data_IF_886099650884
#
_entry.id   IF_886099650884
#
_cell.length_a   1.000
_cell.length_b   1.000
_cell.length_c   1.000
_cell.angle_alpha   90.00
_cell.angle_beta   90.00
_cell.angle_gamma   90.00
#
_symmetry.space_group_name_H-M   'P 1'
#
loop_
_entity.id
_entity.type
_entity.pdbx_description
1 polymer ?
#
# COMPACT_ATOMS: atom_id res chain seq x y z
N UNK A 1 41.51 42.41 -12.78
CA UNK A 1 42.45 41.09 -11.40
C UNK A 1 41.19 40.61 -10.72
N UNK A 2 40.01 41.30 -10.33
CA UNK A 2 39.44 40.78 -9.41
C UNK A 2 38.49 39.68 -9.49
N UNK A 3 38.02 39.29 -10.91
CA UNK A 3 37.67 38.21 -11.68
C UNK A 3 38.61 36.80 -11.34
N UNK A 4 39.51 36.71 -11.49
CA UNK A 4 40.56 36.48 -11.34
C UNK A 4 41.10 35.58 -9.80
N UNK A 5 40.49 36.34 -8.28
CA UNK A 5 41.16 35.82 -7.94
C UNK A 5 39.70 35.17 -7.31
N UNK A 6 38.78 35.88 -7.63
CA UNK A 6 37.29 35.18 -7.32
C UNK A 6 36.91 33.38 -7.56
N UNK A 7 37.85 33.48 -9.15
CA UNK A 7 37.74 31.68 -9.55
C UNK A 7 38.61 31.47 -8.84
N UNK A 8 39.77 31.52 -8.24
CA UNK A 8 41.03 30.58 -7.78
C UNK A 8 40.05 30.27 -6.39
N UNK A 9 39.56 31.31 -5.52
CA UNK A 9 38.70 31.52 -4.26
C UNK A 9 37.37 30.36 -4.67
N UNK A 10 36.82 30.35 -5.83
CA UNK A 10 35.83 29.06 -6.25
C UNK A 10 36.55 28.04 -6.05
N UNK A 11 37.87 27.50 -7.23
CA UNK A 11 38.56 26.74 -7.48
C UNK A 11 39.13 25.91 -5.98
N UNK A 12 39.77 27.01 -4.75
CA UNK A 12 39.90 26.42 -3.95
C UNK A 12 38.68 26.20 -2.85
N UNK A 13 37.30 26.59 -2.87
CA UNK A 13 36.19 25.99 -2.02
C UNK A 13 36.34 24.85 -2.77
N UNK A 14 36.24 24.72 -4.19
CA UNK A 14 36.01 23.04 -4.65
C UNK A 14 36.68 22.38 -4.12
N UNK A 15 37.79 22.08 -4.85
CA UNK A 15 39.24 21.10 -3.60
C UNK A 15 38.98 21.08 -1.97
N UNK A 16 38.13 21.66 -1.03
CA UNK A 16 37.87 21.70 0.11
C UNK A 16 36.95 20.32 0.21
N UNK A 17 36.04 20.37 -0.84
CA UNK A 17 34.67 19.64 -1.00
C UNK A 17 35.09 17.85 -0.71
N UNK A 18 36.71 17.86 -1.70
CA UNK A 18 37.39 16.35 -1.24
C UNK A 18 37.23 15.90 -0.07
N UNK A 19 36.46 15.90 1.01
CA UNK A 19 36.71 15.51 2.16
C UNK A 19 35.92 14.21 2.09
N UNK A 20 36.36 13.15 2.19
CA UNK A 20 36.36 11.66 2.61
C UNK A 20 34.44 11.28 3.49
N UNK A 21 33.56 11.28 3.01
CA UNK A 21 32.35 10.52 3.17
C UNK A 21 31.96 9.58 4.41
N UNK A 22 33.29 8.97 4.29
CA UNK A 22 33.65 7.99 4.90
C UNK A 22 34.34 7.71 6.52
N UNK A 23 34.73 9.04 6.83
CA UNK A 23 34.73 9.22 8.18
C UNK A 23 34.52 8.56 9.48
N UNK A 24 33.36 8.15 9.33
CA UNK A 24 32.68 7.07 10.49
C UNK A 24 32.38 5.71 9.85
N UNK A 25 32.64 5.63 8.55
CA UNK A 25 32.36 3.91 8.56
C UNK A 25 33.55 3.07 8.65
N UNK A 26 33.31 2.47 9.89
CA UNK A 26 34.03 1.07 10.61
C UNK A 26 35.27 0.50 9.76
N UNK A 27 36.13 -0.07 10.38
CA UNK A 27 37.03 -1.23 9.66
C UNK A 27 36.03 -2.41 8.44
N UNK A 28 36.39 -2.96 8.21
CA UNK A 28 35.47 -3.51 7.49
C UNK A 28 34.30 -3.53 6.89
N UNK A 29 33.81 -2.43 7.31
CA UNK A 29 32.36 -1.83 6.91
C UNK A 29 32.70 -0.87 5.57
N UNK A 30 31.18 -0.98 4.89
CA UNK A 30 30.69 -0.07 3.43
C UNK A 30 30.11 0.71 3.75
N UNK A 31 30.16 2.53 3.48
CA UNK A 31 28.68 2.80 2.89
C UNK A 31 28.02 3.40 1.51
N UNK A 32 26.90 2.63 1.98
CA UNK A 32 26.10 2.67 0.61
C UNK A 32 26.39 3.62 -0.19
N UNK A 33 26.89 3.56 -1.41
CA UNK A 33 27.11 5.17 -1.73
C UNK A 33 25.75 5.33 -3.16
N UNK A 34 25.63 4.31 -3.52
CA UNK A 34 24.88 4.08 -4.81
C UNK A 34 24.20 2.85 -4.58
N UNK A 35 22.44 3.01 -4.86
CA UNK A 35 21.25 1.92 -5.51
C UNK A 35 21.20 1.73 -6.82
N UNK A 36 21.11 1.33 -7.65
CA UNK A 36 21.02 0.81 -8.91
C UNK A 36 19.45 -0.01 -9.42
N UNK A 37 19.03 -0.17 -9.93
CA UNK A 37 17.68 -1.28 -10.11
C UNK A 37 18.22 -1.27 -12.01
N UNK A 38 18.25 -2.19 -12.41
CA UNK A 38 18.17 -2.50 -13.69
C UNK A 38 17.75 -3.63 -14.19
N UNK A 39 16.51 -3.05 -15.40
CA UNK A 39 15.32 -4.54 -15.40
C UNK A 39 15.84 -4.11 -16.87
N UNK A 40 15.45 -5.93 -17.21
CA UNK A 40 15.36 -5.80 -18.58
C UNK A 40 14.01 -6.06 -18.87
N UNK A 41 14.34 -5.21 -19.61
CA UNK A 41 12.48 -4.24 -20.66
C UNK A 41 11.83 -3.56 -19.12
N UNK A 42 11.45 -2.39 -20.17
CA UNK A 42 10.95 -1.16 -19.14
C UNK A 42 9.63 -1.37 -18.77
N UNK A 43 9.04 -2.30 -17.46
CA UNK A 43 7.97 -2.85 -17.54
C UNK A 43 7.44 -1.63 -16.53
N UNK A 44 8.49 -1.65 -15.75
CA UNK A 44 8.43 -0.66 -14.71
C UNK A 44 9.32 0.22 -14.23
N UNK A 45 9.11 1.96 -14.20
CA UNK A 45 9.79 2.45 -13.19
C UNK A 45 10.45 2.55 -11.93
N UNK A 46 11.90 2.71 -12.35
CA UNK A 46 12.94 2.67 -10.56
C UNK A 46 12.17 3.23 -10.11
N UNK A 47 11.08 4.16 -10.24
CA UNK A 47 10.62 4.88 -9.12
C UNK A 47 9.73 4.34 -8.45
N UNK A 48 8.53 3.16 -9.10
CA UNK A 48 8.11 2.85 -8.81
C UNK A 48 8.40 1.20 -8.22
N UNK A 49 9.57 0.77 -8.22
CA UNK A 49 10.66 -0.32 -7.31
C UNK A 49 10.94 0.17 -5.89
N UNK A 50 11.73 1.31 -6.25
CA UNK A 50 12.70 1.89 -4.76
C UNK A 50 11.37 1.41 -3.44
N UNK A 51 10.15 1.70 -3.32
CA UNK A 51 9.44 1.23 -2.26
C UNK A 51 9.96 0.00 -1.46
N UNK A 52 10.37 -0.96 -2.01
CA UNK A 52 10.48 -2.64 -1.91
C UNK A 52 11.83 -2.56 -1.58
N UNK A 53 12.90 -1.71 -1.33
CA UNK A 53 14.22 -1.76 -1.26
C UNK A 53 14.06 -1.26 0.44
N UNK A 54 14.68 -2.56 1.02
CA UNK A 54 15.01 -2.26 2.67
C UNK A 54 16.17 -1.17 3.25
N UNK A 55 17.08 -0.94 2.18
CA UNK A 55 18.14 -0.36 2.25
C UNK A 55 18.23 0.99 0.79
N UNK A 56 18.61 2.54 1.85
CA UNK A 56 18.63 3.38 0.53
C UNK A 56 20.16 4.29 1.06
N UNK A 57 20.64 5.10 0.16
CA UNK A 57 21.75 5.66 0.27
C UNK A 57 21.03 6.62 0.60
N UNK A 58 22.26 7.38 1.63
CA UNK A 58 21.95 8.82 2.01
C UNK A 58 21.65 9.38 1.15
N UNK A 59 20.36 10.68 1.17
CA UNK A 59 20.09 11.62 0.74
C UNK A 59 20.92 12.43 -0.37
N UNK A 60 20.82 12.55 -1.57
CA UNK A 60 21.51 13.42 -2.35
C UNK A 60 20.61 14.73 -3.02
N UNK A 61 21.00 15.94 -2.46
CA UNK A 61 20.66 17.41 -2.65
C UNK A 61 20.49 17.52 -4.40
N UNK A 62 19.70 17.93 -5.30
CA UNK A 62 20.00 17.81 -6.56
C UNK A 62 20.22 16.76 -7.22
N UNK A 63 20.42 15.54 -6.87
CA UNK A 63 21.18 14.04 -7.26
C UNK A 63 22.70 14.59 -7.01
N UNK A 64 23.67 15.29 -6.75
CA UNK A 64 24.66 15.69 -6.83
C UNK A 64 25.17 15.40 -5.90
N UNK A 65 25.01 15.84 -4.54
CA UNK A 65 26.12 16.16 -3.04
C UNK A 65 25.03 15.52 -2.47
N UNK A 66 26.17 14.80 -1.54
CA UNK A 66 25.26 14.38 0.01
C UNK A 66 25.08 15.24 1.37
N UNK A 67 24.70 16.24 1.00
CA UNK A 67 25.27 17.21 1.89
C UNK A 67 24.79 17.33 3.52
N UNK A 68 23.67 16.52 3.66
CA UNK A 68 22.98 16.13 5.00
C UNK A 68 24.22 15.34 5.70
N UNK A 69 24.67 14.05 5.09
CA UNK A 69 25.98 13.18 5.52
C UNK A 69 27.67 14.19 5.74
N UNK A 70 27.38 15.01 4.39
CA UNK A 70 28.69 16.04 4.78
C UNK A 70 28.56 17.07 6.05
N UNK A 71 27.72 17.35 6.36
CA UNK A 71 27.27 18.06 7.57
C UNK A 71 27.80 17.47 9.12
N UNK A 72 27.36 15.97 8.83
CA UNK A 72 27.31 15.15 9.73
C UNK A 72 28.84 14.51 9.98
N UNK A 73 29.34 14.53 9.42
CA UNK A 73 31.02 14.08 8.70
C UNK A 73 31.68 15.51 9.81
N UNK A 74 30.90 16.68 9.75
CA UNK A 74 31.83 18.20 10.05
C UNK A 74 31.57 17.73 11.53
N UNK A 75 30.71 16.61 12.21
CA UNK A 75 30.94 16.47 13.44
C UNK A 75 32.20 16.22 14.06
N UNK A 76 32.88 16.27 15.24
CA UNK A 76 33.69 15.76 16.26
C UNK A 76 33.73 14.37 16.63
N UNK A 77 34.08 13.68 16.95
CA UNK A 77 34.08 12.29 17.60
C UNK A 77 33.51 12.36 19.20
N UNK A 78 33.87 13.45 19.65
CA UNK A 78 32.86 13.74 20.70
C UNK A 78 31.68 14.01 20.67
N UNK A 79 31.05 12.73 21.45
CA UNK A 79 29.43 13.29 21.17
C UNK A 79 29.05 14.15 22.23
N UNK A 80 29.58 14.23 23.43
CA UNK A 80 28.82 15.86 24.57
C UNK A 80 29.16 16.78 24.15
N UNK A 81 29.98 17.11 23.44
CA UNK A 81 29.80 18.61 23.06
C UNK A 81 28.47 19.03 22.50
N UNK A 82 28.06 20.20 22.44
CA UNK A 82 26.15 20.34 22.41
C UNK A 82 26.30 21.11 20.30
N UNK A 83 28.02 21.70 20.22
CA UNK A 83 27.87 21.76 18.34
C UNK A 83 27.70 20.50 18.03
N UNK A 84 28.89 19.47 18.18
CA UNK A 84 28.64 18.24 17.37
C UNK A 84 27.49 17.47 17.81
N UNK A 85 26.74 17.33 18.62
CA UNK A 85 25.18 17.30 18.62
C UNK A 85 24.32 17.87 18.18
N UNK A 86 24.50 19.28 17.57
CA UNK A 86 23.42 19.55 16.83
C UNK A 86 23.87 19.60 15.07
N UNK A 87 25.48 19.16 14.59
CA UNK A 87 25.44 18.95 13.41
C UNK A 87 24.77 17.61 13.37
N UNK A 88 25.16 16.57 14.14
CA UNK A 88 24.39 15.06 14.10
C UNK A 88 22.94 15.04 13.78
N UNK A 89 22.56 16.20 14.32
CA UNK A 89 20.43 16.32 14.18
C UNK A 89 20.52 16.94 13.11
N UNK A 90 21.19 17.70 12.25
CA UNK A 90 21.31 18.51 11.26
C UNK A 90 21.42 17.64 10.13
N UNK A 91 22.52 16.63 10.46
CA UNK A 91 23.09 15.90 9.44
C UNK A 91 22.42 14.53 9.33
N UNK A 92 22.67 13.74 8.06
CA UNK A 92 22.38 12.59 8.23
C UNK A 92 23.34 11.44 8.56
N UNK A 93 23.64 10.39 9.51
CA UNK A 93 24.39 9.40 9.47
C UNK A 93 24.70 8.59 8.54
N UNK A 94 26.04 7.84 8.03
CA UNK A 94 26.35 7.42 7.20
C UNK A 94 25.53 5.96 6.62
N UNK A 95 25.27 5.50 6.03
CA UNK A 95 24.26 4.33 5.60
C UNK A 95 25.42 3.29 5.65
N UNK A 96 25.24 2.49 6.37
CA UNK A 96 26.11 1.47 6.54
C UNK A 96 25.35 0.21 5.24
N UNK A 97 25.96 -0.44 4.63
CA UNK A 97 25.80 -1.34 3.81
C UNK A 97 25.91 -2.92 4.29
N UNK A 98 24.26 -3.32 4.47
CA UNK A 98 24.11 -4.72 5.39
C UNK A 98 23.05 -5.87 4.15
N UNK A 99 23.82 -6.86 4.06
CA UNK A 99 23.69 -7.43 2.90
C UNK A 99 22.49 -8.38 3.30
N UNK A 100 21.98 -8.17 4.61
CA UNK A 100 20.76 -8.98 4.75
C UNK A 100 19.75 -8.31 4.60
N UNK A 101 19.37 -6.56 4.58
CA UNK A 101 18.80 -5.75 3.64
C UNK A 101 18.69 -5.74 2.27
N UNK A 102 19.96 -6.09 1.52
CA UNK A 102 20.22 -6.42 0.43
C UNK A 102 19.51 -7.68 0.15
N UNK A 103 19.36 -9.01 0.35
CA UNK A 103 18.67 -10.07 0.40
C UNK A 103 17.52 -9.76 0.52
N UNK A 104 16.86 -9.27 1.57
CA UNK A 104 15.19 -8.81 1.88
C UNK A 104 15.18 -8.03 0.51
N UNK A 105 15.72 -7.29 0.17
CA UNK A 105 15.49 -6.21 -1.06
C UNK A 105 14.97 -7.18 -2.71
N UNK A 106 15.70 -8.27 -2.65
CA UNK A 106 15.86 -9.48 -3.51
C UNK A 106 14.55 -9.74 -3.25
N UNK A 107 14.18 -9.97 -1.96
CA UNK A 107 12.36 -11.22 -2.24
C UNK A 107 11.37 -10.45 -2.00
N UNK A 108 11.35 -8.77 -1.70
CA UNK A 108 10.63 -7.94 -1.72
C UNK A 108 9.79 -7.84 -3.71
N UNK A 109 11.46 -7.20 -4.03
CA UNK A 109 11.23 -6.85 -5.38
C UNK A 109 10.95 -8.13 -6.50
N UNK A 110 11.34 -9.44 -6.02
CA UNK A 110 10.84 -10.91 -6.77
C UNK A 110 9.42 -11.11 -6.14
N UNK A 111 8.79 -10.52 -5.00
CA UNK A 111 7.40 -10.99 -4.70
C UNK A 111 6.49 -9.58 -5.84
N UNK A 112 7.09 -8.68 -5.31
CA UNK A 112 6.55 -7.29 -6.35
C UNK A 112 6.06 -8.21 -7.69
N UNK A 113 7.36 -8.64 -8.47
CA UNK A 113 7.04 -8.89 -9.94
C UNK A 113 6.18 -10.31 -10.03
N UNK A 114 5.89 -11.32 -8.92
CA UNK A 114 5.21 -12.09 -8.97
C UNK A 114 3.86 -11.84 -8.72
N UNK A 115 3.77 -11.37 -8.17
CA UNK A 115 1.76 -10.44 -7.55
C UNK A 115 1.57 -9.86 -8.48
N UNK A 116 2.68 -9.39 -9.92
CA UNK A 116 2.08 -8.32 -11.22
C UNK A 116 2.00 -8.94 -12.21
N UNK A 117 2.11 -10.67 -11.70
CA UNK A 117 2.09 -11.92 -12.97
C UNK A 117 2.70 -12.54 -13.17
N UNK A 118 4.37 -11.76 -13.26
CA UNK A 118 5.88 -12.14 -13.49
C UNK A 118 5.96 -13.48 -12.90
N UNK A 119 5.20 -15.03 -12.73
CA UNK A 119 6.03 -15.72 -12.15
C UNK A 119 7.05 -16.43 -11.68
N UNK A 120 7.55 -15.69 -13.13
CA UNK A 120 9.04 -16.77 -13.26
C UNK A 120 10.02 -15.22 -13.47
N UNK A 121 10.04 -14.44 -12.61
CA UNK A 121 10.95 -13.00 -12.55
C UNK A 121 11.97 -13.60 -11.50
N UNK A 122 13.29 -13.24 -12.24
CA UNK A 122 14.50 -13.34 -11.44
C UNK A 122 15.05 -11.90 -11.06
N UNK A 123 15.47 -12.13 -9.66
CA UNK A 123 16.17 -11.07 -9.27
C UNK A 123 17.43 -11.43 -8.45
N UNK A 124 18.39 -10.74 -8.92
CA UNK A 124 19.67 -10.71 -8.39
C UNK A 124 20.24 -9.50 -7.47
N UNK A 125 20.99 -9.22 -7.06
CA UNK A 125 21.81 -8.21 -6.58
C UNK A 125 23.86 -8.76 -6.66
N UNK A 126 24.26 -7.84 -6.69
CA UNK A 126 25.25 -7.40 -7.02
C UNK A 126 26.15 -5.74 -6.46
N UNK A 127 26.96 -6.37 -5.45
CA UNK A 127 28.06 -5.77 -4.46
C UNK A 127 29.20 -5.44 -5.23
N UNK A 128 29.42 -3.74 -5.61
CA UNK A 128 30.77 -3.83 -5.81
C UNK A 128 31.44 -2.99 -4.78
N UNK A 129 32.68 -3.15 -4.10
CA UNK A 129 33.17 -2.63 -3.48
C UNK A 129 34.84 -2.20 -3.84
N UNK A 130 35.09 -1.86 -5.45
CA UNK A 130 35.93 -1.30 -5.41
C UNK A 130 36.68 -0.13 -4.77
N UNK A 131 35.83 0.54 -4.61
CA UNK A 131 36.03 2.05 -4.23
C UNK A 131 35.85 1.47 -2.62
N UNK A 132 37.41 2.89 -2.10
CA UNK A 132 38.07 2.57 -0.66
C UNK A 132 36.21 3.03 0.32
N UNK A 133 36.10 1.57 0.85
CA UNK A 133 35.02 2.45 2.29
C UNK A 133 33.80 2.63 1.46
N UNK A 134 33.62 2.31 0.30
CA UNK A 134 32.26 2.45 -0.63
C UNK A 134 31.63 1.43 -1.42
N UNK A 135 30.14 0.90 -0.93
CA UNK A 135 29.48 0.14 -1.83
C UNK A 135 28.70 0.74 -2.49
N UNK A 136 28.03 -0.22 -3.99
CA UNK A 136 27.68 -0.06 -4.66
C UNK A 136 26.75 -1.33 -4.99
N UNK A 137 25.43 -1.32 -4.88
CA UNK A 137 24.65 -2.45 -5.10
C UNK A 137 23.72 -1.94 -6.41
N UNK A 138 23.66 -2.94 -6.83
CA UNK A 138 23.17 -3.41 -8.48
C UNK A 138 21.99 -4.44 -8.16
N UNK A 139 20.61 -3.95 -8.04
CA UNK A 139 19.97 -4.91 -8.49
C UNK A 139 19.49 -5.29 -9.99
N UNK A 140 19.78 -6.31 -10.59
CA UNK A 140 18.98 -7.18 -11.76
C UNK A 140 17.76 -7.56 -11.80
N UNK A 141 16.97 -7.77 -12.61
CA UNK A 141 16.00 -7.98 -12.33
C UNK A 141 15.65 -8.48 -14.16
N UNK A 142 14.91 -9.62 -14.22
CA UNK A 142 14.54 -10.40 -15.17
C UNK A 142 13.10 -10.55 -15.68
N UNK A 143 12.36 -9.76 -15.67
CA UNK A 143 10.72 -10.49 -15.47
C UNK A 143 10.78 -11.68 -16.02
N UNK A 144 10.67 -12.14 -17.27
CA UNK A 144 10.78 -13.01 -18.09
C UNK A 144 8.88 -12.98 -18.57
N UNK A 145 8.23 -13.80 -19.07
CA UNK A 145 6.95 -13.54 -19.78
C UNK A 145 6.23 -13.56 -18.49
N UNK A 146 5.36 -12.52 -18.85
CA UNK A 146 4.26 -12.69 -17.69
C UNK A 146 3.33 -13.69 -17.72
N UNK A 147 2.63 -13.75 -16.79
CA UNK A 147 0.99 -14.70 -17.09
C UNK A 147 -0.40 -13.74 -17.16
N UNK A 148 -0.98 -14.35 -18.27
CA UNK A 148 -2.55 -13.91 -18.50
C UNK A 148 -3.07 -14.45 -18.50
N UNK A 149 -4.58 -13.76 -17.99
CA UNK A 149 -6.16 -14.51 -17.63
C UNK A 149 -6.33 -14.31 -19.07
N UNK A 150 -6.70 -15.98 -19.39
CA UNK A 150 -7.25 -16.43 -20.72
C UNK A 150 -9.09 -16.38 -20.84
N UNK A 151 -8.91 -16.79 -19.50
CA UNK A 151 -10.79 -16.62 -19.04
C UNK A 151 -11.49 -16.55 -17.47
N UNK A 152 -11.96 -15.77 -17.60
CA UNK A 152 -12.76 -15.40 -16.40
C UNK A 152 -13.70 -15.90 -16.14
N UNK A 153 -14.13 -16.83 -15.24
CA UNK A 153 -15.65 -17.22 -14.92
C UNK A 153 -15.78 -16.52 -13.37
N UNK A 154 -17.28 -16.38 -13.28
CA UNK A 154 -17.51 -15.77 -11.72
C UNK A 154 -19.40 -16.89 -11.82
N UNK A 155 -18.85 -18.18 -11.15
CA UNK A 155 -20.50 -18.74 -10.44
C UNK A 155 -20.37 -18.86 -9.15
N UNK A 156 -21.26 -17.64 -8.32
CA UNK A 156 -21.26 -17.76 -7.19
C UNK A 156 -22.44 -18.61 -6.67
N UNK A 157 -22.45 -19.53 -5.76
CA UNK A 157 -23.11 -20.61 -5.17
C UNK A 157 -24.51 -20.32 -4.24
N UNK A 158 -24.35 -18.54 -4.15
CA UNK A 158 -25.75 -18.10 -3.96
C UNK A 158 -26.23 -17.64 -4.97
N UNK A 159 -27.50 -17.94 -5.67
CA UNK A 159 -28.06 -17.30 -6.85
C UNK A 159 -28.37 -15.50 -6.74
N UNK A 160 -28.71 -14.89 -5.53
CA UNK A 160 -28.74 -14.19 -5.22
C UNK A 160 -27.75 -12.84 -4.97
N UNK A 161 -26.28 -13.13 -4.45
CA UNK A 161 -25.57 -12.32 -4.53
C UNK A 161 -24.71 -12.92 -5.54
N UNK A 162 -25.13 -13.46 -6.85
CA UNK A 162 -24.08 -13.71 -8.25
C UNK A 162 -24.96 -12.98 -9.13
N UNK A 163 -26.29 -12.78 -8.96
CA UNK A 163 -26.89 -11.54 -9.48
C UNK A 163 -26.55 -10.34 -9.54
N UNK A 164 -26.17 -9.99 -8.14
CA UNK A 164 -25.64 -8.68 -7.65
C UNK A 164 -24.42 -8.53 -8.17
N UNK A 165 -23.47 -9.05 -8.20
CA UNK A 165 -21.98 -9.11 -8.54
C UNK A 165 -22.06 -8.76 -10.07
N UNK A 166 -22.95 -9.68 -10.76
CA UNK A 166 -22.94 -10.38 -12.12
C UNK A 166 -23.87 -8.43 -12.58
N UNK A 167 -24.56 -7.56 -11.97
CA UNK A 167 -25.21 -6.18 -12.23
C UNK A 167 -24.44 -5.45 -13.33
N UNK A 168 -25.58 -5.22 -13.90
CA UNK A 168 -24.44 -4.07 -15.05
C UNK A 168 -25.22 -2.29 -14.87
N UNK A 169 -24.51 -1.22 -14.88
CA UNK A 169 -24.44 0.18 -14.45
C UNK A 169 -25.84 0.02 -14.78
N UNK A 170 -26.42 0.94 -14.79
CA UNK A 170 -27.90 1.45 -14.55
C UNK A 170 -27.71 2.69 -15.85
N UNK A 171 -28.41 2.81 -17.02
CA UNK A 171 -28.32 3.27 -18.75
C UNK A 171 -27.86 4.37 -18.00
N UNK A 172 -26.97 5.30 -18.22
CA UNK A 172 -26.06 6.85 -18.26
C UNK A 172 -27.41 7.58 -18.35
N UNK A 173 -28.20 8.12 -17.64
CA UNK A 173 -28.35 9.57 -17.73
C UNK A 173 -27.24 10.85 -17.59
N UNK A 174 -27.40 11.28 -18.35
CA UNK A 174 -26.73 12.65 -18.72
C UNK A 174 -26.18 13.37 -17.58
N UNK A 175 -26.91 13.44 -16.48
CA UNK A 175 -26.84 13.58 -14.91
C UNK A 175 -25.79 13.04 -14.30
N UNK A 176 -26.20 11.85 -14.50
CA UNK A 176 -25.22 10.71 -13.69
C UNK A 176 -23.45 11.05 -14.24
N UNK A 177 -23.56 11.30 -14.99
CA UNK A 177 -21.76 11.54 -15.18
C UNK A 177 -21.23 12.90 -14.84
N UNK A 178 -21.80 13.46 -14.14
CA UNK A 178 -21.87 14.70 -12.99
C UNK A 178 -20.70 13.96 -11.91
N UNK A 179 -21.64 13.02 -11.22
CA UNK A 179 -21.40 12.16 -10.13
C UNK A 179 -20.17 10.92 -10.94
N UNK A 180 -18.81 11.04 -10.45
CA UNK A 180 -18.17 9.99 -11.04
C UNK A 180 -18.07 8.89 -10.09
N UNK A 181 -18.79 8.75 -8.84
CA UNK A 181 -18.60 7.48 -7.75
C UNK A 181 -19.13 6.73 -8.71
N UNK A 182 -20.23 6.50 -9.15
CA UNK A 182 -21.37 5.47 -9.06
C UNK A 182 -21.35 4.28 -10.18
N UNK A 183 -20.26 4.72 -11.05
CA UNK A 183 -20.28 3.98 -12.73
C UNK A 183 -19.12 2.91 -12.15
N UNK A 184 -18.19 2.93 -11.13
CA UNK A 184 -17.02 2.05 -11.04
C UNK A 184 -17.80 0.88 -11.03
N UNK A 185 -18.52 0.80 -9.73
CA UNK A 185 -18.47 -0.24 -8.94
C UNK A 185 -19.43 -1.39 -9.80
N UNK A 186 -19.99 -1.39 -10.72
CA UNK A 186 -20.63 -2.28 -11.70
C UNK A 186 -20.29 -2.95 -12.19
N UNK A 187 -18.68 -2.24 -13.00
CA UNK A 187 -17.86 -3.25 -14.17
C UNK A 187 -16.85 -3.80 -13.51
N UNK A 188 -16.71 -5.27 -13.97
CA UNK A 188 -15.72 -5.89 -13.35
C UNK A 188 -14.13 -5.61 -13.95
N UNK A 189 -13.21 -5.59 -13.10
CA UNK A 189 -11.80 -5.08 -13.00
C UNK A 189 -11.17 -6.15 -13.72
N UNK A 190 -11.40 -7.14 -13.79
CA UNK A 190 -10.47 -8.68 -14.17
C UNK A 190 -11.45 -8.28 -16.01
N UNK A 191 -10.43 -8.39 -16.83
CA UNK A 191 -10.62 -8.30 -18.43
C UNK A 191 -9.95 -9.79 -18.65
N UNK A 192 -10.24 -10.12 -19.88
CA UNK A 192 -9.54 -11.40 -20.86
C UNK A 192 -8.40 -10.62 -21.65
N UNK A 193 -7.16 -11.34 -21.60
CA UNK A 193 -5.67 -10.93 -22.22
C UNK A 193 -5.34 -9.89 -20.85
N UNK A 194 -5.91 -9.58 -19.66
CA UNK A 194 -5.01 -8.68 -19.19
C UNK A 194 -3.97 -9.67 -17.76
N UNK A 195 -2.97 -8.85 -17.28
CA UNK A 195 -2.32 -9.18 -16.58
C UNK A 195 -2.59 -9.99 -15.38
N UNK A 196 -2.12 -11.28 -15.03
CA UNK A 196 -2.64 -11.74 -13.57
C UNK A 196 -1.73 -10.94 -12.54
N UNK A 197 -2.24 -9.81 -12.29
CA UNK A 197 -2.32 -8.92 -11.10
C UNK A 197 -2.90 -9.58 -10.10
N UNK A 198 -2.49 -9.67 -8.79
CA UNK A 198 -3.29 -9.73 -7.43
C UNK A 198 -3.15 -8.79 -7.44
N UNK A 199 -3.36 -7.29 -7.32
CA UNK A 199 -3.24 -6.40 -7.02
C UNK A 199 -5.09 -6.08 -7.77
N UNK A 200 -5.28 -6.40 -8.73
CA UNK A 200 -6.22 -6.40 -9.34
C UNK A 200 -7.55 -7.49 -8.89
N UNK A 201 -7.35 -8.65 -8.78
CA UNK A 201 -8.06 -9.35 -8.06
C UNK A 201 -8.49 -9.06 -6.66
N UNK A 202 -7.82 -8.44 -6.04
CA UNK A 202 -8.34 -8.12 -5.00
C UNK A 202 -8.98 -6.71 -4.57
N UNK A 203 -8.51 -6.09 -5.83
CA UNK A 203 -9.64 -4.72 -5.96
C UNK A 203 -10.98 -5.64 -6.47
N UNK A 204 -11.29 -6.22 -7.10
CA UNK A 204 -12.19 -7.22 -7.65
C UNK A 204 -13.05 -7.69 -6.66
N UNK A 205 -12.56 -8.63 -5.23
CA UNK A 205 -12.81 -9.07 -4.54
C UNK A 205 -13.93 -7.85 -3.54
N UNK A 206 -13.27 -6.60 -3.35
CA UNK A 206 -13.27 -5.44 -2.78
C UNK A 206 -14.37 -4.92 -3.45
N UNK A 207 -14.50 -4.57 -4.54
CA UNK A 207 -15.78 -4.04 -5.46
C UNK A 207 -16.90 -4.98 -5.19
N UNK A 208 -16.69 -6.29 -5.17
CA UNK A 208 -17.98 -7.17 -5.16
C UNK A 208 -18.89 -6.73 -3.58
N UNK A 209 -17.66 -7.20 -2.59
CA UNK A 209 -17.82 -6.67 -1.41
C UNK A 209 -18.51 -5.70 -1.37
N UNK A 210 -18.41 -4.49 -1.79
CA UNK A 210 -18.60 -3.18 -1.01
C UNK A 210 -20.08 -2.92 -2.11
N UNK A 211 -20.24 -3.41 -2.64
CA UNK A 211 -21.67 -3.69 -4.00
C UNK A 211 -22.73 -4.29 -2.92
N UNK A 212 -21.82 -5.58 -2.57
CA UNK A 212 -22.90 -6.67 -1.55
C UNK A 212 -23.63 -6.11 -0.35
N UNK A 213 -22.61 -5.30 0.34
CA UNK A 213 -22.76 -4.49 1.41
C UNK A 213 -23.67 -3.06 1.53
N UNK A 214 -23.29 -2.89 0.03
CA UNK A 214 -24.29 -1.60 0.00
C UNK A 214 -26.07 -2.29 -0.37
N UNK A 215 -25.78 -3.35 -0.92
CA UNK A 215 -27.71 -4.30 -0.64
C UNK A 215 -27.96 -4.77 0.39
N UNK A 216 -27.27 -4.67 1.45
CA UNK A 216 -27.86 -5.13 3.04
C UNK A 216 -27.01 -6.48 3.35
N UNK A 217 -26.31 -6.70 2.65
CA UNK A 217 -24.70 -7.93 3.29
C UNK A 217 -23.78 -7.42 3.97
N UNK A 218 -25.09 -6.70 5.25
CA UNK A 218 -23.73 -5.80 6.10
C UNK A 218 -22.70 -6.94 6.37
N UNK A 219 -22.60 -7.81 6.68
CA UNK A 219 -21.51 -9.02 7.82
C UNK A 219 -20.86 -9.85 6.51
N UNK A 220 -20.91 -9.26 5.11
CA UNK A 220 -20.21 -9.72 4.16
C UNK A 220 -18.59 -9.16 4.23
N UNK A 221 -18.19 -10.05 3.79
CA UNK A 221 -16.59 -10.10 3.51
C UNK A 221 -15.80 -10.45 2.35
N UNK A 222 -14.86 -9.44 2.09
CA UNK A 222 -13.93 -10.29 0.96
C UNK A 222 -13.18 -11.36 0.80
N UNK A 223 -13.18 -11.76 2.36
CA UNK A 223 -12.25 -13.20 2.31
C UNK A 223 -13.39 -14.36 2.20
N UNK A 224 -14.82 -13.94 1.78
CA UNK A 224 -15.70 -15.16 1.20
C UNK A 224 -15.45 -15.11 -0.04
N UNK A 225 -14.77 -14.00 -0.46
CA UNK A 225 -14.42 -14.86 -2.21
C UNK A 225 -13.31 -15.09 -2.28
N UNK A 226 -13.24 -15.94 -3.27
CA UNK A 226 -11.36 -16.37 -3.39
C UNK A 226 -11.37 -16.94 -4.76
N UNK A 227 -10.52 -17.05 -5.61
CA UNK A 227 -10.02 -17.26 -6.85
C UNK A 227 -9.17 -18.50 -6.96
N UNK A 228 -9.81 -19.69 -7.88
CA UNK A 228 -9.05 -20.92 -8.61
C UNK A 228 -8.44 -20.31 -9.91
N UNK A 229 -7.27 -20.23 -9.85
CA UNK A 229 -6.55 -20.26 -11.02
C UNK A 229 -5.38 -21.59 -11.68
N UNK A 230 -6.15 -22.30 -12.71
CA UNK A 230 -6.10 -23.03 -13.35
C UNK A 230 -4.82 -22.74 -14.49
N UNK A 231 -3.41 -23.03 -14.70
CA UNK A 231 -2.08 -22.76 -14.87
C UNK A 231 -1.82 -23.99 -16.35
N UNK A 232 -2.73 -25.16 -16.18
CA UNK A 232 -2.03 -26.34 -16.74
C UNK A 232 -2.04 -26.11 -18.33
N UNK A 233 -2.50 -24.99 -18.95
CA UNK A 233 -2.61 -24.49 -20.49
C UNK A 233 -1.10 -24.66 -21.07
N UNK A 234 -0.06 -24.07 -19.91
CA UNK A 234 1.70 -24.15 -20.24
C UNK A 234 1.91 -22.98 -21.29
N UNK A 235 1.54 -22.10 -21.29
CA UNK A 235 1.41 -20.66 -22.26
C UNK A 235 1.64 -19.63 -21.54
N UNK A 236 1.89 -19.55 -20.95
CA UNK A 236 1.61 -18.52 -19.39
C UNK A 236 0.35 -17.97 -19.53
N UNK A 237 -0.31 -18.87 -19.26
CA UNK A 237 -2.33 -18.02 -19.17
C UNK A 237 -2.76 -18.88 -18.28
N UNK A 238 -3.70 -17.84 -18.12
CA UNK A 238 -4.43 -18.50 -16.40
C UNK A 238 -5.42 -18.71 -16.76
N UNK A 239 -6.35 -19.83 -16.77
CA UNK A 239 -8.01 -19.46 -16.62
C UNK A 239 -8.58 -19.23 -15.00
N UNK A 240 -9.27 -18.47 -14.59
CA UNK A 240 -9.50 -18.08 -13.48
C UNK A 240 -11.18 -18.22 -13.12
N UNK A 241 -11.53 -18.77 -11.96
CA UNK A 241 -12.66 -18.85 -11.59
C UNK A 241 -12.85 -18.34 -10.45
N UNK A 242 -14.29 -17.26 -10.06
CA UNK A 242 -14.22 -17.05 -8.83
C UNK A 242 -15.38 -17.52 -8.05
N UNK A 243 -14.95 -17.88 -6.92
CA UNK A 243 -15.85 -18.69 -5.41
C UNK A 243 -16.10 -17.82 -4.82
N UNK A 244 -17.85 -18.43 -4.04
CA UNK A 244 -18.50 -18.01 -3.04
C UNK A 244 -17.93 -18.88 -1.66
N UNK A 245 -17.11 -18.64 -0.35
CA UNK A 245 -17.39 -19.21 0.59
C UNK A 245 -18.67 -19.42 1.50
N UNK A 246 -19.21 -20.14 1.88
CA UNK A 246 -20.40 -20.21 2.60
C UNK A 246 -20.08 -19.50 3.71
N UNK A 247 -21.02 -19.13 4.66
CA UNK A 247 -21.48 -18.59 5.58
C UNK A 247 -21.54 -19.71 7.08
N UNK A 248 -20.36 -19.46 7.78
CA UNK A 248 -19.87 -20.46 8.69
C UNK A 248 -21.07 -19.51 10.02
N UNK A 249 -22.20 -20.50 10.09
CA UNK A 249 -22.63 -19.84 11.54
C UNK A 249 -22.24 -21.26 12.83
N UNK A 250 -21.62 -20.74 13.81
CA UNK A 250 -22.03 -20.92 14.89
C UNK A 250 -22.76 -20.70 15.87
N UNK A 251 -23.71 -22.45 16.39
CA UNK A 251 -24.50 -22.83 16.87
C UNK A 251 -24.69 -22.38 18.37
N UNK A 252 -25.47 -22.51 19.21
CA UNK A 252 -25.14 -22.06 20.30
C UNK A 252 -24.53 -23.65 21.13
N UNK A 253 -24.53 -24.76 20.79
CA UNK A 253 -24.29 -26.27 20.78
C UNK A 253 -22.89 -26.02 20.26
N UNK A 254 -22.40 -24.98 20.14
CA UNK A 254 -20.97 -25.16 19.30
C UNK A 254 -20.85 -26.00 17.91
N UNK A 255 -21.73 -26.67 17.58
CA UNK A 255 -21.30 -26.74 15.94
C UNK A 255 -21.62 -25.80 15.44
N UNK A 256 -20.75 -25.88 13.87
CA UNK A 256 -20.75 -25.13 12.71
C UNK A 256 -21.47 -25.40 11.66
N UNK A 257 -22.29 -24.94 11.30
CA UNK A 257 -23.17 -25.07 10.26
C UNK A 257 -22.72 -23.84 8.67
N UNK A 258 -22.86 -24.34 7.33
CA UNK A 258 -22.25 -23.80 6.64
C UNK A 258 -23.68 -23.06 6.17
N UNK A 259 -24.12 -22.04 5.54
CA UNK A 259 -25.43 -21.61 5.21
C UNK A 259 -25.13 -20.43 4.22
N UNK A 260 -26.40 -20.16 3.53
CA UNK A 260 -25.71 -18.76 2.58
C UNK A 260 -25.56 -17.92 3.66
N UNK A 261 -25.46 -16.45 3.00
CA UNK A 261 -24.86 -15.12 3.31
C UNK A 261 -26.34 -14.51 3.45
N UNK A 262 -26.54 -13.46 4.93
CA UNK A 262 -27.88 -13.29 5.17
C UNK A 262 -27.76 -11.75 4.69
N UNK A 263 -28.86 -11.18 4.13
CA UNK A 263 -29.69 -9.65 3.75
C UNK A 263 -30.16 -9.51 5.01
N UNK A 264 -29.63 -8.08 5.27
CA UNK A 264 -30.28 -7.42 6.11
C UNK A 264 -31.12 -5.88 6.16
N UNK A 265 -31.97 -5.73 6.39
CA UNK A 265 -32.84 -4.48 6.24
C UNK A 265 -32.80 -3.27 7.73
N UNK A 266 -33.13 -2.63 7.34
CA UNK A 266 -32.71 -1.22 8.85
C UNK A 266 -34.56 -1.19 9.01
N UNK A 267 -34.88 -1.98 9.99
CA UNK A 267 -35.80 -2.22 11.07
C UNK A 267 -36.81 -0.71 11.56
N UNK A 268 -35.77 -0.45 12.29
CA UNK A 268 -35.54 1.14 13.52
C UNK A 268 -34.40 2.03 13.49
N UNK A 269 -34.78 3.24 12.70
CA UNK A 269 -33.70 4.20 13.14
C UNK A 269 -34.12 5.12 14.25
N UNK A 270 -32.74 5.13 15.69
CA UNK A 270 -33.46 6.07 16.64
C UNK A 270 -31.88 7.24 16.98
N UNK A 271 -32.33 8.17 16.95
CA UNK A 271 -31.17 9.35 16.57
C UNK A 271 -31.40 9.71 18.71
N UNK A 272 -30.10 9.56 19.38
CA UNK A 272 -30.15 10.22 20.96
C UNK A 272 -29.40 11.59 20.14
N UNK A 273 -29.93 12.55 20.81
CA UNK A 273 -29.48 13.94 20.14
C UNK A 273 -28.34 14.35 21.20
N UNK A 274 -29.01 13.84 22.72
CA UNK A 274 -27.88 14.25 24.29
C UNK A 274 -26.65 13.18 24.48
N UNK A 275 -26.51 11.97 23.62
CA UNK A 275 -25.50 11.47 23.98
C UNK A 275 -24.23 11.48 24.31
N UNK A 276 -23.69 11.44 25.22
CA UNK A 276 -22.41 11.52 25.70
C UNK A 276 -21.43 10.27 26.00
N UNK A 277 -20.81 9.78 25.13
CA UNK A 277 -19.78 8.48 25.25
C UNK A 277 -18.87 8.58 26.74
N UNK A 278 -18.75 9.57 27.16
CA UNK A 278 -18.12 9.84 28.51
C UNK A 278 -18.91 9.36 29.61
N UNK A 279 -20.43 9.25 29.40
CA UNK A 279 -20.79 9.08 30.40
C UNK A 279 -22.57 8.32 30.27
N UNK A 280 -22.14 7.26 29.90
CA UNK A 280 -22.68 5.59 29.53
C UNK A 280 -23.79 5.31 30.84
N UNK A 281 -23.46 5.37 31.94
CA UNK A 281 -24.36 5.43 33.03
C UNK A 281 -25.22 6.38 32.35
N UNK A 282 -24.90 7.94 32.76
CA UNK A 282 -25.93 8.28 33.04
C UNK A 282 -27.01 8.50 32.00
N UNK A 283 -26.43 8.15 30.49
CA UNK A 283 -26.64 7.90 29.74
C UNK A 283 -28.39 7.01 29.15
N UNK A 284 -27.87 5.76 29.90
CA UNK A 284 -28.77 4.67 30.27
C UNK A 284 -29.92 4.85 31.43
N UNK A 285 -29.79 6.34 31.84
CA UNK A 285 -30.81 6.69 33.13
C UNK A 285 -31.58 7.82 32.93
N UNK A 286 -31.32 8.64 31.83
CA UNK A 286 -32.03 9.53 31.37
C UNK A 286 -33.13 8.99 31.02
N UNK A 287 -34.42 10.43 31.36
CA UNK A 287 -36.05 10.06 30.58
C UNK A 287 -35.45 10.42 29.65
N UNK A 288 -35.92 10.45 28.12
CA UNK A 288 -36.10 10.44 26.58
C UNK A 288 -37.38 10.79 26.56
N UNK A 289 -37.56 11.58 25.90
CA UNK A 289 -39.01 12.01 24.38
C UNK A 289 -38.81 11.63 23.63
N UNK A 290 -39.54 11.61 23.09
CA UNK A 290 -39.17 10.60 21.84
C UNK A 290 -40.76 11.34 20.52
N UNK A 291 -39.89 11.90 19.64
CA UNK A 291 -40.09 12.67 18.45
C UNK A 291 -40.14 11.69 17.19
N UNK A 292 -40.81 11.37 16.62
CA UNK A 292 -41.46 10.75 15.37
C UNK A 292 -41.11 11.77 14.52
N UNK A 293 -40.83 11.68 13.33
CA UNK A 293 -40.14 11.89 11.82
C UNK A 293 -39.85 11.12 10.94
N UNK A 294 -40.85 11.23 9.88
CA UNK A 294 -40.57 10.62 8.50
C UNK A 294 -39.79 8.98 8.96
N UNK A 295 -40.15 8.41 9.91
CA UNK A 295 -39.99 6.86 10.01
C UNK A 295 -38.92 6.92 11.05
N UNK A 296 -38.49 8.00 11.44
CA UNK A 296 -37.24 8.01 12.36
C UNK A 296 -37.48 8.45 14.02
N UNK A 297 -37.24 7.99 14.87
CA UNK A 297 -37.52 8.52 16.01
C UNK A 297 -36.15 9.19 16.96
N UNK A 298 -36.31 10.29 16.97
CA UNK A 298 -35.84 11.11 18.03
C UNK A 298 -35.58 11.50 19.26
N UNK A 299 -34.58 10.96 19.79
CA UNK A 299 -34.49 11.26 21.41
C UNK A 299 -34.56 11.75 21.86
N UNK A 300 -34.51 12.72 23.05
CA UNK A 300 -34.23 13.98 22.87
C UNK A 300 -34.20 13.79 24.98
N UNK A 301 -32.69 14.27 25.61
CA UNK A 301 -33.04 14.11 27.26
C UNK A 301 -33.98 15.07 27.56
N UNK A 302 -35.17 14.90 29.00
CA UNK A 302 -35.88 15.74 28.99
C UNK A 302 -35.69 17.14 30.11
N UNK A 303 -33.93 17.29 30.16
CA UNK A 303 -33.33 18.44 30.53
C UNK A 303 -33.53 19.84 30.02
N UNK A 304 -34.75 19.89 29.09
CA UNK A 304 -35.61 21.48 29.08
C UNK A 304 -34.65 22.21 27.59
N UNK A 305 -34.23 21.85 26.64
CA UNK A 305 -34.08 22.36 25.94
C UNK A 305 -34.95 22.23 24.41
N UNK A 306 -35.43 22.58 24.33
CA UNK A 306 -36.90 22.13 23.38
C UNK A 306 -35.71 22.42 21.93
N UNK A 307 -35.84 21.34 21.03
CA UNK A 307 -35.09 21.78 19.08
C UNK A 307 -36.45 22.25 18.50
N UNK A 308 -36.19 23.68 18.39
CA UNK A 308 -36.97 24.54 17.87
C UNK A 308 -37.15 24.04 16.25
#
# INVERSE_FOLDING_TARGET
>A
MKGIQTLYFICFLLLLVSCSSTKYVGEGEYLLDKVEIVSDGKTYKNSDLKPYLRQQPNFKAFGLMKWQLFVYDWSGRNEKKWINKQLRRMGEAPVILDTTLVTQSVDELKRFFINKGYMNAEVSASIDTSRVKKAVVTYRIVPNTPYRIHNYSMDLSDPKIDSIAKLKPPHRSVLASAFRTYSDDYTSLIKDSALFDRDVLDKERQRITTLLRRRGYYAFNRDYLSYIADSSLNRNIVDLDMLLKPYRLQKPDGTVVDTLHRQYYIKDVSIVTDYDPLTLEENNAMPYDTVRTDGIDILYGKNGRSIR
#
